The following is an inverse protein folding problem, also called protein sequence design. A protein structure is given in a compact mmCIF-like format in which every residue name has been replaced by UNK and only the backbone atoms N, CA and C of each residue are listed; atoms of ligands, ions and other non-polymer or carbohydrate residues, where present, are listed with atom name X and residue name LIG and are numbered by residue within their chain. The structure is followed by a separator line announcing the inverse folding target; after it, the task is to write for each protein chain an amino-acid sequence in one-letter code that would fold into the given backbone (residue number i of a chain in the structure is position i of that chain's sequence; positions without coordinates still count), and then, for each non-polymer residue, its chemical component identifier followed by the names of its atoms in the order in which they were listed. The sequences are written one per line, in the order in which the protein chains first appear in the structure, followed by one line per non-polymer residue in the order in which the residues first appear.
data_IF_274511289941
#
_entry.id   IF_274511289941
#
_cell.length_a   1.000
_cell.length_b   1.000
_cell.length_c   1.000
_cell.angle_alpha   90.00
_cell.angle_beta   90.00
_cell.angle_gamma   90.00
#
_symmetry.space_group_name_H-M   'P 1'
#
loop_
_entity.id
_entity.type
_entity.pdbx_description
1 polymer ?
#
# COMPACT_ATOMS: atom_id res chain seq x y z
N UNK A 1 2.06 12.22 -8.32
CA UNK A 1 1.14 10.96 -8.47
C UNK A 1 -0.15 11.12 -8.64
N UNK A 2 -1.38 11.29 -8.77
CA UNK A 2 -2.53 11.81 -8.82
C UNK A 2 -2.76 12.08 -10.59
N UNK A 3 -1.85 13.30 -11.42
CA UNK A 3 -1.99 13.28 -12.41
C UNK A 3 -2.04 12.01 -13.53
N UNK A 4 -0.97 11.64 -13.06
CA UNK A 4 -0.78 9.99 -13.88
C UNK A 4 -2.20 9.37 -13.99
N UNK A 5 -2.69 8.84 -13.06
CA UNK A 5 -3.92 8.24 -12.79
C UNK A 5 -5.06 9.13 -13.77
N UNK A 6 -4.81 10.19 -13.82
CA UNK A 6 -6.13 10.88 -14.22
C UNK A 6 -6.00 10.70 -16.10
N UNK A 7 -4.73 10.61 -16.78
CA UNK A 7 -4.30 10.25 -17.50
C UNK A 7 -4.26 9.24 -18.41
N UNK A 8 -3.90 8.59 -17.62
CA UNK A 8 -3.87 6.74 -17.75
C UNK A 8 -5.32 6.12 -17.81
N UNK A 9 -6.24 6.83 -17.18
CA UNK A 9 -7.86 6.11 -17.06
C UNK A 9 -7.56 5.84 -15.83
N UNK A 10 -6.92 5.21 -14.89
CA UNK A 10 -6.97 4.81 -13.72
C UNK A 10 -7.39 5.27 -12.28
N UNK A 11 -7.62 6.37 -12.75
CA UNK A 11 -8.34 7.07 -11.58
C UNK A 11 -9.80 7.63 -12.22
N UNK A 12 -10.59 5.84 -11.79
CA UNK A 12 -11.59 6.32 -12.80
C UNK A 12 -13.04 4.76 -11.68
N UNK A 13 -14.32 5.09 -11.96
CA UNK A 13 -15.32 4.13 -10.87
C UNK A 13 -14.93 2.95 -11.89
N UNK A 14 -14.45 2.60 -12.71
CA UNK A 14 -14.38 1.14 -13.39
C UNK A 14 -13.12 0.59 -12.75
N UNK A 15 -11.93 1.57 -12.82
CA UNK A 15 -10.25 1.11 -12.69
C UNK A 15 -9.88 1.21 -11.38
N UNK A 16 -10.28 1.84 -10.26
CA UNK A 16 -9.93 2.83 -9.35
C UNK A 16 -9.62 1.74 -8.07
N UNK A 17 -10.47 1.25 -7.77
CA UNK A 17 -11.14 0.10 -7.14
C UNK A 17 -10.07 -1.22 -7.22
N UNK A 18 -9.77 -1.71 -8.93
CA UNK A 18 -9.56 -2.46 -8.47
C UNK A 18 -7.94 -2.12 -8.81
N UNK A 19 -7.23 -1.66 -9.43
CA UNK A 19 -6.05 -1.01 -9.14
C UNK A 19 -5.38 -0.24 -7.57
N UNK A 20 -6.55 0.00 -6.49
CA UNK A 20 -6.01 0.25 -5.18
C UNK A 20 -5.87 -2.09 -5.06
N UNK A 21 -6.48 -2.46 -4.83
CA UNK A 21 -6.04 -3.72 -4.63
C UNK A 21 -4.97 -4.59 -5.01
N UNK A 22 -4.95 -4.20 -6.52
CA UNK A 22 -3.56 -4.64 -7.42
C UNK A 22 -2.62 -4.16 -6.78
N UNK A 23 -2.64 -2.96 -6.35
CA UNK A 23 -1.11 -2.36 -5.44
C UNK A 23 -0.83 -2.86 -4.06
N UNK A 24 -2.45 -3.28 -3.51
CA UNK A 24 -2.11 -3.94 -1.93
C UNK A 24 -1.44 -4.97 -1.92
N UNK A 25 -1.91 -5.72 -2.96
CA UNK A 25 -1.90 -7.11 -3.39
C UNK A 25 0.06 -6.82 -3.33
N UNK A 26 0.91 -6.45 -4.82
CA UNK A 26 1.57 -6.56 -5.01
C UNK A 26 2.84 -6.15 -3.56
N UNK A 27 2.34 -4.81 -2.82
CA UNK A 27 2.83 -4.59 -1.77
C UNK A 27 2.58 -5.49 -0.55
N UNK A 28 1.77 -5.74 -0.17
CA UNK A 28 1.88 -7.23 0.75
C UNK A 28 2.54 -8.30 0.33
N UNK A 29 2.57 -8.43 -0.90
CA UNK A 29 3.80 -9.98 -1.39
C UNK A 29 5.22 -9.54 -1.10
N UNK A 30 5.82 -8.13 -1.20
CA UNK A 30 6.73 -7.71 -1.01
C UNK A 30 7.17 -7.59 0.36
N UNK A 31 6.20 -7.38 1.60
CA UNK A 31 5.95 -7.22 2.56
C UNK A 31 6.04 -8.48 3.25
N UNK A 32 5.41 -9.39 3.27
CA UNK A 32 5.24 -10.66 3.63
C UNK A 32 5.96 -12.05 3.39
N UNK A 33 6.63 -11.62 2.34
CA UNK A 33 7.32 -12.80 1.53
C UNK A 33 9.29 -12.65 1.47
N UNK A 34 9.75 -13.68 1.66
CA UNK A 34 10.96 -13.47 2.16
C UNK A 34 11.71 -12.82 0.54
N UNK A 35 13.04 -12.14 0.84
CA UNK A 35 13.69 -11.18 -0.02
C UNK A 35 14.06 -12.12 -1.38
N UNK A 36 14.63 -13.39 -1.02
CA UNK A 36 15.28 -14.83 -1.87
C UNK A 36 13.88 -15.47 -2.83
N UNK A 37 12.94 -15.39 -1.74
CA UNK A 37 12.03 -16.40 -2.64
C UNK A 37 11.13 -15.85 -3.84
N UNK A 38 10.71 -16.70 -4.85
CA UNK A 38 9.88 -16.09 -6.40
C UNK A 38 8.81 -14.88 -6.18
N UNK A 39 8.07 -15.30 -4.90
CA UNK A 39 6.94 -14.16 -4.85
C UNK A 39 7.36 -12.38 -4.38
N UNK A 40 8.35 -12.91 -3.50
CA UNK A 40 8.84 -11.68 -3.29
C UNK A 40 9.32 -10.84 -5.00
N UNK A 41 10.21 -11.56 -5.40
CA UNK A 41 11.09 -11.06 -6.78
C UNK A 41 9.89 -10.89 -7.92
N UNK A 42 8.99 -11.47 -7.93
CA UNK A 42 7.99 -11.45 -9.01
C UNK A 42 7.37 -10.10 -8.96
N UNK A 43 6.80 -10.04 -7.32
CA UNK A 43 6.02 -8.80 -7.02
C UNK A 43 6.28 -7.55 -7.58
N UNK A 44 8.03 -7.47 -7.04
CA UNK A 44 9.53 -6.52 -7.31
C UNK A 44 8.78 -5.89 -8.89
N UNK A 45 9.30 -7.05 -9.76
CA UNK A 45 9.90 -7.10 -11.12
C UNK A 45 8.05 -6.61 -11.93
N UNK A 46 7.27 -7.03 -11.37
CA UNK A 46 6.03 -6.36 -11.48
C UNK A 46 5.66 -5.22 -11.62
N UNK A 47 6.31 -5.01 -10.06
CA UNK A 47 5.97 -3.15 -10.09
C UNK A 47 7.07 -2.77 -10.75
N UNK A 48 8.64 -2.70 -10.98
CA UNK A 48 9.24 -2.46 -11.99
C UNK A 48 8.77 -2.09 -13.28
N UNK A 49 8.70 -3.65 -13.78
CA UNK A 49 7.70 -2.95 -15.16
C UNK A 49 6.52 -2.51 -15.70
N UNK A 50 5.86 -2.31 -14.79
CA UNK A 50 4.71 -1.36 -14.59
C UNK A 50 4.81 0.12 -14.55
N UNK A 51 6.39 0.35 -14.08
CA UNK A 51 6.60 1.62 -14.03
C UNK A 51 7.74 1.93 -14.91
N UNK A 52 7.82 1.54 -15.36
CA UNK A 52 9.19 1.57 -16.22
C UNK A 52 9.01 2.30 -17.54
N UNK A 53 7.74 2.17 -18.11
CA UNK A 53 7.29 3.03 -18.99
C UNK A 53 7.15 4.48 -18.41
N UNK A 54 6.81 4.31 -17.73
CA UNK A 54 6.21 5.89 -17.01
C UNK A 54 7.78 6.75 -16.61
N UNK A 55 8.39 6.38 -16.09
CA UNK A 55 9.71 6.18 -15.52
C UNK A 55 10.95 7.13 -16.95
N UNK A 56 10.65 6.09 -18.52
CA UNK A 56 11.36 6.42 -19.40
C UNK A 56 10.62 8.04 -20.33
N UNK A 57 9.54 7.90 -19.77
CA UNK A 57 8.90 9.30 -20.35
C UNK A 57 8.95 10.36 -19.38
N UNK A 58 9.63 10.03 -18.07
CA UNK A 58 9.56 11.11 -17.30
C UNK A 58 8.16 11.79 -16.45
N UNK A 59 7.17 10.60 -16.18
CA UNK A 59 6.06 10.75 -15.66
C UNK A 59 6.26 10.06 -14.24
N UNK A 60 6.90 9.07 -14.11
CA UNK A 60 7.68 9.30 -12.64
C UNK A 60 8.59 9.74 -12.46
N UNK A 61 9.48 10.73 -11.57
CA UNK A 61 10.51 10.72 -11.91
C UNK A 61 11.35 9.92 -10.54
N UNK A 62 12.11 9.92 -10.53
CA UNK A 62 13.32 9.47 -9.11
C UNK A 62 12.79 9.99 -7.87
N UNK A 63 12.72 11.25 -7.52
CA UNK A 63 12.27 11.82 -6.39
C UNK A 63 11.13 11.66 -6.01
N UNK A 64 9.71 11.44 -7.29
CA UNK A 64 8.52 10.49 -7.06
C UNK A 64 8.62 9.46 -6.53
N UNK A 65 9.29 8.43 -6.74
CA UNK A 65 9.76 7.16 -6.59
C UNK A 65 10.35 7.13 -4.91
N UNK A 66 11.52 8.18 -4.73
CA UNK A 66 11.67 7.98 -3.20
C UNK A 66 10.85 8.18 -2.22
N UNK A 67 10.00 9.29 -2.78
CA UNK A 67 8.72 9.58 -1.80
C UNK A 67 7.57 8.98 -1.39
N UNK A 68 7.50 7.97 -3.20
CA UNK A 68 6.68 6.90 -2.56
C UNK A 68 6.84 5.83 -1.70
N UNK A 69 8.37 5.51 -1.61
CA UNK A 69 9.13 4.70 -0.80
C UNK A 69 8.77 5.69 0.67
N UNK A 70 9.49 6.22 0.52
CA UNK A 70 9.54 7.03 2.34
C UNK A 70 7.70 7.16 2.39
N UNK A 71 7.27 7.62 2.04
CA UNK A 71 5.87 7.68 2.65
C UNK A 71 5.05 6.13 3.32
N UNK A 72 5.73 5.85 2.72
CA UNK A 72 5.31 3.82 3.29
C UNK A 72 5.70 3.29 4.13
N UNK A 73 7.25 4.38 4.69
CA UNK A 73 7.68 4.01 5.63
C UNK A 73 7.24 4.77 6.65
N UNK A 74 7.03 5.95 6.58
CA UNK A 74 6.55 7.02 7.75
C UNK A 74 5.26 7.01 7.74
N UNK A 75 4.21 6.31 7.55
CA UNK A 75 2.95 5.94 7.31
C UNK A 75 3.25 4.91 8.45
N UNK A 76 3.85 4.18 8.26
CA UNK A 76 4.54 3.10 9.51
C UNK A 76 4.45 3.70 10.77
N UNK A 77 5.57 4.50 10.74
CA UNK A 77 5.78 5.20 11.74
C UNK A 77 4.54 5.84 12.58
N UNK A 78 4.02 6.92 11.67
CA UNK A 78 2.80 7.41 11.84
C UNK A 78 1.78 6.87 12.89
N UNK A 79 1.33 5.71 12.11
CA UNK A 79 0.01 4.75 11.91
C UNK A 79 0.21 4.39 14.09
N UNK A 80 1.34 3.73 14.07
CA UNK A 80 1.63 2.74 15.11
C UNK A 80 1.56 3.96 16.06
N UNK A 81 2.59 4.66 15.89
CA UNK A 81 2.42 6.19 16.82
C UNK A 81 0.81 6.70 16.92
N UNK A 82 0.12 7.09 15.86
CA UNK A 82 -1.08 7.92 16.50
C UNK A 82 -2.17 6.43 17.14
N UNK A 83 -2.38 5.10 16.57
CA UNK A 83 -3.28 4.23 16.40
C UNK A 83 -3.30 2.77 17.91
N UNK A 84 -1.98 2.83 17.39
CA UNK A 84 -1.42 1.58 19.02
C UNK A 84 -1.00 2.10 20.45
N UNK A 85 -0.85 1.12 21.25
CA UNK A 85 -0.90 1.41 22.78
C UNK A 85 0.63 1.19 22.62
N UNK A 86 1.81 0.81 21.58
CA UNK A 86 3.14 0.81 22.21
C UNK A 86 3.86 1.41 20.75
N UNK A 87 4.79 2.14 21.43
CA UNK A 87 5.73 2.49 19.98
C UNK A 87 6.64 1.59 19.83
N UNK A 88 6.85 1.73 18.36
CA UNK A 88 8.15 0.90 17.82
C UNK A 88 9.21 1.18 18.42
N UNK A 89 9.99 -0.09 18.47
CA UNK A 89 11.46 0.02 19.12
C UNK A 89 12.62 0.49 18.22
N UNK A 90 13.43 1.43 18.93
CA UNK A 90 14.62 1.33 17.50
C UNK A 90 15.19 0.16 16.98
N UNK A 91 15.03 -1.18 17.53
CA UNK A 91 15.39 -2.28 16.41
C UNK A 91 13.97 -2.47 15.99
N UNK A 92 12.81 -2.26 16.15
CA UNK A 92 12.04 -2.21 14.91
C UNK A 92 11.88 -1.01 13.67
N UNK A 93 12.46 0.16 14.24
CA UNK A 93 12.79 1.18 12.95
C UNK A 93 13.70 0.71 12.59
N UNK A 94 14.54 -0.03 12.55
CA UNK A 94 15.81 -0.39 12.16
C UNK A 94 15.56 -1.47 11.40
N UNK A 95 14.50 -2.24 11.54
CA UNK A 95 14.24 -3.61 10.55
C UNK A 95 13.13 -2.86 9.53
N UNK A 96 12.51 -2.09 9.66
CA UNK A 96 11.97 -1.14 8.93
C UNK A 96 12.53 -0.12 7.83
N UNK A 97 13.98 -0.04 8.08
CA UNK A 97 14.67 0.62 7.10
C UNK A 97 15.40 -0.24 6.31
N UNK A 98 16.16 -1.42 6.98
CA UNK A 98 16.97 -2.03 6.29
C UNK A 98 16.00 -2.75 5.15
N UNK A 99 14.72 -3.13 5.50
CA UNK A 99 13.40 -3.68 4.74
C UNK A 99 13.07 -2.68 3.28
N UNK A 100 13.12 -1.44 3.43
CA UNK A 100 12.86 -0.19 2.42
C UNK A 100 14.03 0.25 1.94
N UNK A 101 15.34 0.29 2.51
CA UNK A 101 16.65 0.11 1.53
C UNK A 101 16.10 -0.61 0.95
N UNK A 102 16.32 -2.27 1.38
CA UNK A 102 16.30 -3.25 0.24
C UNK A 102 15.31 -3.25 -0.77
N UNK A 103 14.09 -3.03 -0.48
CA UNK A 103 12.79 -2.69 -1.43
C UNK A 103 13.70 -1.34 -2.40
N UNK A 104 13.77 -0.39 -1.99
CA UNK A 104 14.39 0.45 -2.69
C UNK A 104 15.54 0.05 -4.01
N UNK A 105 16.53 -0.76 -3.11
CA UNK A 105 17.09 -1.51 -4.28
C UNK A 105 16.60 -1.94 -5.43
N UNK A 106 16.00 -3.02 -5.15
CA UNK A 106 15.67 -4.15 -5.74
C UNK A 106 14.21 -3.47 -6.70
N UNK A 107 13.82 -2.15 -6.13
CA UNK A 107 12.61 -1.27 -7.40
C UNK A 107 13.54 -0.46 -8.35
N UNK A 108 15.34 -0.56 -7.85
CA UNK A 108 15.91 0.48 -8.82
C UNK A 108 15.75 2.25 -8.11
N UNK A 109 14.96 2.36 -7.22
CA UNK A 109 14.74 3.65 -6.71
C UNK A 109 16.42 4.24 -6.50
N UNK A 110 16.70 5.70 -7.29
CA UNK A 110 17.89 6.51 -6.98
C UNK A 110 17.87 7.37 -5.22
N UNK A 111 18.53 6.81 -4.38
CA UNK A 111 19.08 7.34 -2.87
C UNK A 111 19.64 8.70 -3.32
N UNK A 112 20.20 9.37 -4.43
CA UNK A 112 21.13 10.43 -4.09
C UNK A 112 20.67 12.15 -3.58
N UNK A 113 19.15 11.98 -3.37
CA UNK A 113 18.62 13.10 -2.76
C UNK A 113 19.01 12.73 -1.36
N UNK A 114 19.28 12.02 -0.66
CA UNK A 114 19.30 11.56 0.68
C UNK A 114 20.90 12.18 0.85
N UNK A 115 21.25 13.18 1.80
CA UNK A 115 22.34 13.64 2.54
C UNK A 115 23.61 12.64 2.52
N UNK A 116 23.14 11.37 3.14
CA UNK A 116 24.27 10.56 3.48
C UNK A 116 24.25 9.52 2.63
N UNK A 117 23.67 9.29 1.51
CA UNK A 117 24.11 8.38 0.52
C UNK A 117 25.34 8.01 -0.08
N UNK A 118 26.19 9.08 -0.27
CA UNK A 118 27.66 9.35 -0.40
C UNK A 118 28.52 8.44 0.34
N UNK A 119 28.09 8.82 1.79
CA UNK A 119 28.93 8.17 2.65
C UNK A 119 28.47 6.89 3.25
N UNK A 120 27.44 6.57 2.85
CA UNK A 120 26.37 5.29 3.30
C UNK A 120 25.65 5.65 4.86
N UNK A 121 25.03 4.90 4.73
CA UNK A 121 24.44 4.77 6.77
C UNK A 121 24.68 3.50 7.59
N UNK A 122 24.87 4.03 8.87
CA UNK A 122 25.68 3.12 9.91
C UNK A 122 24.54 1.82 10.11
N UNK A 123 23.30 2.20 9.97
CA UNK A 123 21.87 1.62 10.64
C UNK A 123 21.04 1.54 9.80
N UNK A 124 20.27 0.75 9.92
CA UNK A 124 18.42 1.03 8.86
C UNK A 124 17.87 2.13 10.15
N UNK A 125 18.08 2.30 11.18
CA UNK A 125 17.67 2.91 11.84
C UNK A 125 17.88 4.63 11.25
N UNK A 126 19.16 4.95 10.80
CA UNK A 126 19.91 6.04 10.39
C UNK A 126 19.01 6.02 8.79
N UNK A 127 19.13 5.30 8.31
CA UNK A 127 18.52 5.18 6.99
C UNK A 127 17.05 5.87 6.98
N UNK A 128 16.19 5.06 7.96
CA UNK A 128 14.96 5.05 8.24
C UNK A 128 14.52 6.74 8.44
N UNK A 129 15.30 7.17 8.97
CA UNK A 129 14.92 8.67 10.01
C UNK A 129 15.41 9.42 8.73
N UNK A 130 16.33 9.53 8.11
CA UNK A 130 16.93 10.65 6.97
C UNK A 130 15.76 10.32 5.92
N UNK A 131 15.54 9.38 5.49
CA UNK A 131 14.57 8.49 4.38
C UNK A 131 12.55 9.45 5.09
N UNK A 132 12.84 9.26 6.13
CA UNK A 132 11.22 10.35 6.43
C UNK A 132 11.58 11.08 6.45
N UNK A 133 12.61 12.09 6.99
CA UNK A 133 13.12 13.27 6.93
C UNK A 133 12.45 14.22 5.34
N UNK A 134 13.45 13.20 4.75
CA UNK A 134 13.80 13.89 3.40
C UNK A 134 11.91 14.00 3.06
N UNK A 135 11.61 13.09 2.87
CA UNK A 135 10.21 12.81 2.59
C UNK A 135 8.86 13.63 2.80
N UNK A 136 9.43 14.23 4.10
CA UNK A 136 8.29 15.21 4.67
C UNK A 136 8.68 16.48 4.15
N UNK A 137 9.85 16.65 4.08
CA UNK A 137 10.30 18.03 3.25
C UNK A 137 10.06 18.00 1.98
N UNK A 138 10.15 16.89 1.24
CA UNK A 138 9.76 17.22 -0.06
C UNK A 138 8.19 17.13 -0.49
N UNK A 139 8.11 16.68 0.41
CA UNK A 139 5.67 16.85 0.78
C UNK A 139 5.46 18.76 0.97
N UNK A 140 6.44 19.20 1.74
CA UNK A 140 5.86 20.27 2.14
C UNK A 140 6.01 21.36 0.73
N UNK A 141 6.95 20.65 -0.14
CA UNK A 141 7.71 21.35 -1.37
C UNK A 141 6.39 21.12 -2.33
N UNK A 142 6.07 19.61 -2.57
CA UNK A 142 5.41 19.42 -3.71
C UNK A 142 3.82 19.40 -3.46
N UNK A 143 3.20 19.22 -2.13
CA UNK A 143 1.92 18.35 -1.54
C UNK A 143 1.32 19.71 -2.20
N UNK A 144 0.55 20.28 -3.22
CA UNK A 144 0.00 21.41 -3.58
C UNK A 144 -1.85 20.74 -3.39
N UNK A 145 -2.54 21.32 -3.07
CA UNK A 145 -4.28 21.47 -3.82
C UNK A 145 -4.40 21.63 -5.27
N UNK A 146 -4.52 20.47 -6.28
CA UNK A 146 -4.75 20.47 -7.28
C UNK A 146 -6.41 19.89 -7.98
N UNK A 147 -7.07 20.39 -9.15
CA UNK A 147 -8.61 19.58 -9.42
C UNK A 147 -8.15 18.01 -9.74
N UNK A 148 -7.01 18.08 -9.97
CA UNK A 148 -6.84 16.13 -10.01
C UNK A 148 -6.75 15.26 -8.54
N UNK A 149 -6.62 15.96 -7.70
CA UNK A 149 -6.57 15.19 -6.18
C UNK A 149 -8.12 15.33 -5.71
N UNK A 150 -8.65 16.71 -5.66
CA UNK A 150 -9.98 16.16 -5.45
C UNK A 150 -10.71 15.36 -6.29
N UNK A 151 -10.70 15.57 -7.51
CA UNK A 151 -11.03 14.11 -8.49
C UNK A 151 -11.31 12.77 -8.35
N UNK A 152 -9.51 12.52 -7.35
CA UNK A 152 -8.73 11.32 -6.91
C UNK A 152 -10.06 10.47 -5.72
N UNK A 153 -10.07 12.14 -4.95
CA UNK A 153 -10.75 11.73 -3.78
C UNK A 153 -12.21 11.67 -4.06
N UNK A 154 -12.81 11.74 -5.06
CA UNK A 154 -14.04 12.04 -5.08
C UNK A 154 -14.28 10.65 -5.88
N UNK A 155 -13.54 9.79 -7.07
CA UNK A 155 -13.66 8.73 -7.47
C UNK A 155 -13.36 7.76 -6.47
N UNK A 156 -12.50 7.71 -5.28
CA UNK A 156 -11.72 6.58 -4.67
C UNK A 156 -13.50 6.61 -2.91
N UNK A 157 -13.61 7.67 -2.70
CA UNK A 157 -14.26 8.19 -1.52
C UNK A 157 -15.65 8.07 -2.13
N UNK A 158 -16.52 8.92 -3.20
CA UNK A 158 -17.83 9.12 -3.29
C UNK A 158 -18.28 7.80 -3.80
N UNK A 159 -17.32 6.85 -4.64
CA UNK A 159 -17.78 5.90 -5.59
C UNK A 159 -18.64 5.12 -4.94
N UNK A 160 -17.69 4.47 -3.67
CA UNK A 160 -17.76 3.55 -2.16
C UNK A 160 -19.26 3.70 -1.67
N UNK A 161 -19.67 5.03 -1.74
CA UNK A 161 -20.69 5.33 -0.89
C UNK A 161 -21.97 6.32 -2.08
N UNK A 162 -21.65 6.01 -3.10
CA UNK A 162 -22.30 6.64 -3.64
C UNK A 162 -23.74 6.50 -4.02
N UNK A 163 -24.92 5.15 -3.17
CA UNK A 163 -25.54 4.50 -3.00
C UNK A 163 -26.34 4.82 -1.57
N UNK A 164 -25.24 5.74 -0.52
CA UNK A 164 -25.72 5.91 0.92
C UNK A 164 -26.04 7.41 0.80
N UNK A 165 -27.18 8.07 1.60
CA UNK A 165 -27.15 9.26 1.85
C UNK A 165 -26.37 10.48 1.60
N UNK A 166 -26.03 11.59 1.34
CA UNK A 166 -25.19 12.46 1.32
C UNK A 166 -24.10 12.80 2.24
N UNK A 167 -24.82 12.75 3.68
CA UNK A 167 -24.05 12.70 4.79
C UNK A 167 -23.35 11.63 4.90
N UNK A 168 -23.03 10.61 4.62
CA UNK A 168 -21.97 9.65 4.77
C UNK A 168 -21.09 9.57 3.74
N UNK A 169 -20.98 10.17 3.15
CA UNK A 169 -19.78 10.93 2.19
C UNK A 169 -18.94 11.88 2.33
N UNK A 170 -20.11 12.76 2.94
CA UNK A 170 -19.52 13.94 4.08
C UNK A 170 -18.51 13.20 5.43
N UNK A 171 -19.07 12.42 6.15
CA UNK A 171 -18.70 11.91 7.31
C UNK A 171 -17.52 11.19 7.12
N UNK A 172 -17.48 10.50 5.86
CA UNK A 172 -16.06 9.40 5.82
C UNK A 172 -14.80 10.24 5.18
N UNK A 173 -15.32 11.85 4.14
CA UNK A 173 -14.00 12.18 3.65
C UNK A 173 -13.91 13.58 5.23
N UNK A 174 -14.25 13.54 6.19
CA UNK A 174 -13.57 14.00 7.59
C UNK A 174 -13.03 13.54 8.36
N UNK A 175 -13.79 11.50 8.53
CA UNK A 175 -12.65 10.83 8.87
C UNK A 175 -11.24 10.53 8.34
N UNK A 176 -11.37 10.34 7.23
CA UNK A 176 -10.05 10.21 6.31
C UNK A 176 -9.59 11.66 6.35
N UNK A 177 -10.17 12.92 6.42
CA UNK A 177 -9.13 14.00 6.78
C UNK A 177 -8.14 13.62 7.86
N UNK A 178 -9.40 13.14 9.05
CA UNK A 178 -8.48 13.82 10.64
C UNK A 178 -7.30 12.42 10.47
N UNK A 179 -7.27 11.32 9.79
CA UNK A 179 -5.81 10.46 9.45
C UNK A 179 -4.79 10.87 8.89
N UNK A 180 -5.17 12.45 8.61
CA UNK A 180 -4.09 12.83 7.19
C UNK A 180 -3.30 13.52 8.10
N UNK A 181 -1.96 13.86 7.67
CA UNK A 181 -1.66 15.73 8.19
C UNK A 181 -2.06 16.75 7.29
N UNK A 182 -1.39 17.75 7.83
CA UNK A 182 -2.06 19.01 7.68
C UNK A 182 -1.96 19.10 5.65
N UNK A 183 -0.70 18.47 5.24
CA UNK A 183 -0.38 19.48 4.41
C UNK A 183 -0.86 18.37 3.01
N UNK A 184 -1.06 17.18 2.95
CA UNK A 184 -1.75 15.91 2.81
C UNK A 184 -2.89 15.83 2.67
N UNK A 185 -3.86 16.31 3.76
CA UNK A 185 -5.42 16.81 3.60
C UNK A 185 -5.48 18.34 3.17
N UNK A 186 -4.72 19.05 2.79
CA UNK A 186 -5.00 20.49 2.20
C UNK A 186 -4.90 19.93 0.65
N UNK A 187 -3.47 19.09 0.12
CA UNK A 187 -3.57 18.98 -1.11
C UNK A 187 -4.29 17.96 -2.25
N UNK A 188 -5.09 17.18 -0.81
CA UNK A 188 -6.33 16.19 -1.16
C UNK A 188 -7.79 17.08 -1.59
N UNK A 189 -7.48 18.70 -0.83
CA UNK A 189 -8.92 19.51 -1.25
C UNK A 189 -10.00 18.75 0.09
N UNK A 190 -9.56 17.81 1.18
CA UNK A 190 -10.24 17.57 2.17
C UNK A 190 -10.42 18.51 3.02
N UNK A 191 -11.88 18.82 3.55
CA UNK A 191 -12.17 19.79 4.72
C UNK A 191 -11.67 19.13 5.65
N UNK A 192 -11.29 20.39 6.81
CA UNK A 192 -10.99 20.02 8.39
C UNK A 192 -11.71 19.02 9.07
N UNK A 193 -11.60 17.59 9.50
CA UNK A 193 -12.78 17.36 10.56
C UNK A 193 -12.99 18.39 11.58
N UNK A 194 -14.34 19.13 11.34
CA UNK A 194 -14.48 19.79 12.79
C UNK A 194 -14.71 19.17 13.88
N UNK A 195 -15.06 19.95 15.06
CA UNK A 195 -14.23 19.61 16.23
C UNK A 195 -15.03 18.61 16.80
N UNK A 196 -15.98 18.62 16.80
CA UNK A 196 -17.31 17.43 17.34
C UNK A 196 -16.33 15.92 16.48
N UNK A 197 -16.44 15.82 15.47
CA UNK A 197 -15.83 14.46 14.34
C UNK A 197 -14.40 14.38 14.92
N UNK A 198 -13.39 15.12 15.26
CA UNK A 198 -12.00 15.32 16.13
C UNK A 198 -12.07 14.56 16.80
N UNK A 199 -12.65 15.58 17.98
CA UNK A 199 -13.02 14.57 19.56
C UNK A 199 -13.55 13.40 19.52
N UNK A 200 -14.53 13.06 18.77
CA UNK A 200 -14.97 11.61 18.37
C UNK A 200 -14.20 10.38 18.19
N UNK A 201 -13.52 10.75 16.98
CA UNK A 201 -12.64 9.71 16.90
C UNK A 201 -11.64 9.89 18.00
N UNK A 202 -10.92 10.35 18.39
CA UNK A 202 -9.62 10.75 19.42
C UNK A 202 -10.54 9.96 20.37
N UNK A 203 -11.81 9.95 20.86
CA UNK A 203 -12.42 9.52 21.87
C UNK A 203 -12.30 7.25 21.40
N UNK A 204 -12.76 7.19 20.51
CA UNK A 204 -12.74 6.09 19.55
C UNK A 204 -11.41 5.65 20.24
N UNK A 205 -10.53 6.36 19.13
CA UNK A 205 -9.21 5.82 19.14
C UNK A 205 -8.44 6.08 20.45
N UNK A 206 -8.87 6.31 21.89
CA UNK A 206 -8.67 6.17 22.81
C UNK A 206 -8.98 5.03 23.77
N UNK A 207 -10.44 4.78 23.36
CA UNK A 207 -11.33 3.77 23.96
C UNK A 207 -10.41 2.27 23.47
N UNK A 208 -10.57 2.42 22.19
CA UNK A 208 -9.40 1.25 21.12
C UNK A 208 -8.21 1.04 22.05
N UNK A 209 -7.53 1.65 22.23
CA UNK A 209 -6.35 1.95 22.67
C UNK A 209 -6.16 1.22 23.87
N UNK A 210 -6.53 1.47 24.58
CA UNK A 210 -6.94 1.19 26.59
C UNK A 210 -7.92 -0.33 25.88
N UNK A 211 -8.49 -0.24 25.30
CA UNK A 211 -9.33 -2.02 25.45
C UNK A 211 -8.10 -2.88 24.65
N UNK A 212 -7.32 -2.57 24.18
CA UNK A 212 -6.52 -3.06 23.38
C UNK A 212 -4.78 -3.65 24.51
N UNK A 213 -4.99 -2.65 25.25
CA UNK A 213 -3.68 -2.93 26.18
C UNK A 213 -3.87 -3.75 27.57
N UNK A 214 -5.29 -3.51 27.65
CA UNK A 214 -5.86 -4.19 29.12
C UNK A 214 -6.92 -4.95 28.98
N UNK A 215 -7.71 -5.20 27.85
CA UNK A 215 -8.65 -6.45 27.84
C UNK A 215 -8.25 -7.34 26.47
N UNK A 216 -7.57 -7.05 25.74
CA UNK A 216 -7.42 -8.18 23.95
C UNK A 216 -6.59 -8.92 24.74
N UNK A 217 -6.61 -10.08 24.58
CA UNK A 217 -5.82 -11.49 24.64
C UNK A 217 -4.42 -11.38 23.50
N UNK A 218 -3.53 -11.95 23.95
CA UNK A 218 -2.88 -11.83 22.94
C UNK A 218 -3.16 -12.90 21.74
N UNK A 219 -2.40 -12.69 20.23
CA UNK A 219 -3.29 -13.30 19.40
C UNK A 219 -2.25 -14.50 19.74
N UNK A 220 -3.06 -15.83 19.13
CA UNK A 220 -2.32 -17.33 19.29
C UNK A 220 -1.77 -17.39 18.06
N UNK A 221 -2.32 -16.85 16.37
CA UNK A 221 -2.01 -16.97 15.54
C UNK A 221 -1.92 -15.57 14.67
N UNK A 222 0.14 -15.72 13.71
CA UNK A 222 0.12 -14.67 13.25
C UNK A 222 -0.55 -14.24 12.13
N UNK A 223 -1.27 -12.80 11.84
CA UNK A 223 -1.78 -12.10 10.91
C UNK A 223 -1.60 -12.18 9.72
N UNK A 224 -1.87 -13.16 8.89
CA UNK A 224 -1.62 -13.54 7.27
C UNK A 224 -2.87 -12.70 6.43
N UNK A 225 -1.31 -11.81 5.61
CA UNK A 225 -1.22 -10.86 4.77
C UNK A 225 -2.04 -11.07 3.54
N UNK A 226 -1.41 -12.22 2.92
CA UNK A 226 -1.85 -12.73 1.73
C UNK A 226 -1.94 -14.76 1.73
N UNK A 227 -2.49 -14.93 0.75
CA UNK A 227 -2.50 -16.79 0.73
C UNK A 227 -1.24 -17.13 0.95
N UNK A 228 -0.72 -18.27 1.57
CA UNK A 228 0.33 -19.20 1.77
C UNK A 228 0.81 -20.16 1.05
N UNK A 229 -0.23 -20.50 0.09
CA UNK A 229 -0.39 -21.00 -1.13
C UNK A 229 -1.15 -20.82 -2.35
N UNK A 230 -0.80 -21.24 -3.29
CA UNK A 230 -1.88 -21.01 -4.43
C UNK A 230 -3.12 -21.94 -4.81
N UNK A 231 -3.98 -21.29 -4.90
CA UNK A 231 -5.04 -22.38 -5.44
C UNK A 231 -5.02 -24.00 -5.90
N UNK A 232 -5.72 -24.78 -5.33
CA UNK A 232 -5.41 -26.46 -6.41
C UNK A 232 -5.60 -26.45 -7.46
N UNK A 233 -4.24 -27.12 -8.30
CA UNK A 233 -3.78 -27.01 -9.67
C UNK A 233 -4.07 -25.82 -10.77
N UNK A 234 -3.57 -24.33 -9.59
CA UNK A 234 -3.29 -23.47 -10.73
C UNK A 234 -2.34 -22.43 -10.29
N UNK A 235 -1.64 -21.70 -11.11
CA UNK A 235 -1.11 -20.54 -10.47
C UNK A 235 -1.43 -19.40 -9.89
N UNK A 236 -2.45 -19.21 -9.59
CA UNK A 236 -3.11 -17.99 -8.47
C UNK A 236 -3.60 -18.20 -7.32
N UNK A 237 -3.64 -17.02 -6.80
CA UNK A 237 -3.94 -16.84 -5.12
C UNK A 237 -5.00 -16.09 -5.17
N UNK A 238 -6.26 -16.28 -3.96
CA UNK A 238 -6.75 -15.19 -3.78
C UNK A 238 -6.39 -14.70 -2.70
N UNK A 239 -7.34 -13.05 -2.80
CA UNK A 239 -6.98 -12.38 -1.55
C UNK A 239 -8.28 -11.93 -0.50
N UNK A 240 -8.49 -12.72 1.03
CA UNK A 240 -9.24 -12.81 1.31
C UNK A 240 -9.86 -11.36 2.31
N UNK A 241 -9.31 -10.19 1.22
CA UNK A 241 -10.00 -9.19 2.14
C UNK A 241 -11.33 -8.57 1.47
N UNK A 242 -12.28 -8.68 2.26
CA UNK A 242 -13.78 -8.10 1.58
C UNK A 242 -13.71 -6.78 1.87
N UNK A 243 -14.34 -6.16 0.57
CA UNK A 243 -14.71 -4.91 0.48
C UNK A 243 -15.53 -4.60 -0.57
N UNK A 244 -15.77 -3.47 -0.30
CA UNK A 244 -16.82 -2.92 -1.41
C UNK A 244 -16.87 -3.69 -2.45
N UNK A 245 -15.73 -4.12 -2.82
CA UNK A 245 -15.65 -4.80 -4.46
C UNK A 245 -14.70 -5.95 -4.45
N UNK A 246 -14.78 -7.13 -4.29
CA UNK A 246 -14.26 -8.44 -3.92
C UNK A 246 -13.51 -9.06 -5.05
N UNK A 247 -12.48 -7.81 -5.42
CA UNK A 247 -11.36 -8.35 -6.29
C UNK A 247 -10.03 -9.43 -5.99
N UNK A 248 -10.67 -10.47 -6.74
CA UNK A 248 -9.83 -11.91 -5.92
C UNK A 248 -10.09 -12.24 -4.96
N UNK A 249 -11.54 -12.19 -4.40
CA UNK A 249 -12.04 -13.07 -3.15
C UNK A 249 -12.64 -14.31 -4.13
N UNK A 250 -12.12 -15.56 -3.38
CA UNK A 250 -13.04 -16.71 -3.31
C UNK A 250 -14.22 -16.78 -2.64
N UNK A 251 -15.13 -16.90 -3.80
CA UNK A 251 -16.65 -17.40 -3.23
C UNK A 251 -16.85 -18.52 -2.02
N UNK A 252 -17.03 -18.16 -1.40
CA UNK A 252 -17.05 -19.20 0.09
C UNK A 252 -18.51 -18.67 0.67
N UNK A 253 -19.01 -19.42 1.60
CA UNK A 253 -20.48 -19.28 2.00
C UNK A 253 -20.21 -18.07 3.29
N UNK A 254 -19.11 -18.17 3.94
CA UNK A 254 -18.71 -16.66 4.67
C UNK A 254 -18.45 -15.66 3.94
N UNK A 255 -17.76 -15.65 3.00
CA UNK A 255 -17.38 -14.58 2.10
C UNK A 255 -18.66 -14.07 1.17
N UNK A 256 -19.57 -14.74 1.47
CA UNK A 256 -21.24 -14.57 0.63
C UNK A 256 -21.86 -13.70 1.96
N UNK A 257 -22.29 -14.56 2.96
CA UNK A 257 -23.29 -14.33 3.59
C UNK A 257 -22.92 -14.06 4.88
N UNK A 258 -21.55 -13.90 5.60
CA UNK A 258 -20.94 -13.47 6.63
C UNK A 258 -21.63 -12.26 7.27
N UNK A 259 -21.27 -11.73 8.47
CA UNK A 259 -21.36 -10.35 9.09
C UNK A 259 -21.21 -9.29 8.40
N UNK A 260 -19.63 -9.37 8.03
CA UNK A 260 -19.08 -8.20 7.06
C UNK A 260 -19.76 -7.85 6.11
N UNK A 261 -19.83 -9.69 4.90
CA UNK A 261 -20.69 -9.07 3.74
C UNK A 261 -21.88 -8.42 3.58
N UNK A 262 -23.01 -9.08 4.45
CA UNK A 262 -24.17 -8.54 4.52
C UNK A 262 -24.55 -7.03 5.06
N UNK A 263 -22.94 -6.22 5.91
CA UNK A 263 -23.02 -5.13 6.21
C UNK A 263 -22.40 -4.25 4.90
N UNK A 264 -21.46 -5.20 3.98
CA UNK A 264 -20.76 -4.45 2.98
C UNK A 264 -22.28 -4.19 1.89
N UNK A 265 -23.25 -5.45 1.69
CA UNK A 265 -24.17 -5.47 0.66
C UNK A 265 -24.83 -4.42 1.42
N UNK A 266 -25.51 -4.19 2.20
CA UNK A 266 -26.33 -3.53 2.61
C UNK A 266 -25.98 -1.49 2.48
N UNK A 267 -24.46 -1.50 2.54
CA UNK A 267 -23.89 -0.60 2.18
C UNK A 267 -24.04 -0.09 0.74
N UNK A 268 -24.09 -0.99 -0.58
CA UNK A 268 -24.46 -1.21 -1.81
C UNK A 268 -23.29 -1.94 -2.44
N UNK A 269 -22.35 -2.05 -1.44
CA UNK A 269 -20.89 -3.30 -2.01
C UNK A 269 -21.17 -4.63 -2.67
N UNK A 270 -20.23 -5.30 -3.50
CA UNK A 270 -20.57 -6.51 -3.87
C UNK A 270 -20.29 -7.39 -3.02
N UNK A 271 -20.81 -9.05 -3.24
CA UNK A 271 -20.18 -10.12 -3.35
C UNK A 271 -19.52 -10.93 -3.97
N UNK A 272 -18.71 -11.87 -3.62
CA UNK A 272 -17.97 -12.57 -3.79
C UNK A 272 -19.05 -13.54 -5.04
N UNK A 273 -18.95 -14.09 -6.76
CA UNK A 273 -19.42 -14.89 -7.06
C UNK A 273 -18.96 -15.31 -8.18
N UNK A 274 -19.03 -16.82 -8.52
CA UNK A 274 -18.37 -17.36 -9.41
C UNK A 274 -18.96 -17.25 -11.37
N UNK A 275 -20.04 -16.81 -10.92
CA UNK A 275 -21.19 -15.81 -12.02
C UNK A 275 -20.80 -14.82 -12.84
N UNK A 276 -19.96 -14.16 -12.00
CA UNK A 276 -19.56 -12.66 -12.32
C UNK A 276 -17.98 -12.57 -11.95
N UNK A 277 -17.25 -12.90 -13.15
CA UNK A 277 -15.91 -12.72 -13.87
C UNK A 277 -15.14 -11.33 -13.63
N UNK A 278 -16.29 -10.56 -13.31
CA UNK A 278 -15.80 -9.04 -13.46
C UNK A 278 -14.90 -8.83 -12.54
N UNK A 279 -15.13 -9.88 -10.78
CA UNK A 279 -14.03 -9.79 -9.84
C UNK A 279 -13.14 -10.41 -9.83
N UNK A 280 -12.92 -11.32 -10.88
CA UNK A 280 -11.85 -12.71 -11.01
C UNK A 280 -11.43 -13.92 -9.63
N UNK A 281 -13.03 -14.35 -9.96
CA UNK A 281 -12.96 -14.88 -7.98
C UNK A 281 -11.97 -16.15 -8.25
N UNK A 282 -11.06 -16.26 -9.77
CA UNK A 282 -10.67 -17.32 -9.81
C UNK A 282 -8.89 -16.84 -9.10
N UNK A 283 -8.84 -15.72 -8.51
CA UNK A 283 -7.62 -15.07 -7.95
C UNK A 283 -6.63 -14.69 -9.18
N UNK A 284 -5.18 -14.40 -8.30
CA UNK A 284 -4.43 -13.41 -9.38
C UNK A 284 -3.42 -14.30 -9.26
N UNK A 285 -2.70 -13.49 -10.47
CA UNK A 285 -1.27 -14.05 -10.67
C UNK A 285 -0.25 -12.87 -10.33
N UNK A 286 1.12 -12.89 -9.81
CA UNK A 286 1.69 -11.71 -9.93
C UNK A 286 2.66 -11.19 -10.98
N UNK A 287 2.31 -12.10 -11.92
CA UNK A 287 3.15 -11.83 -13.01
C UNK A 287 1.96 -11.18 -14.07
N UNK A 288 0.98 -11.12 -14.05
CA UNK A 288 -0.12 -10.36 -14.65
C UNK A 288 -1.19 -9.52 -14.40
N UNK A 289 -1.02 -9.40 -12.84
CA UNK A 289 -1.61 -8.64 -11.93
C UNK A 289 -1.35 -6.96 -12.55
N UNK A 290 -1.98 -6.48 -12.30
CA UNK A 290 -2.40 -4.62 -12.82
C UNK A 290 -3.34 -4.20 -13.88
N UNK A 291 -3.01 -3.58 -14.84
CA UNK A 291 -4.15 -2.73 -15.73
C UNK A 291 -4.40 -4.00 -16.74
N UNK A 292 -5.54 -4.25 -17.53
CA UNK A 292 -6.22 -5.17 -18.51
C UNK A 292 -4.99 -4.77 -19.60
N UNK A 293 -4.82 -3.95 -20.22
CA UNK A 293 -3.50 -3.17 -21.46
C UNK A 293 -2.47 -4.13 -20.99
N UNK A 294 -1.82 -4.41 -19.97
CA UNK A 294 -0.67 -4.92 -19.84
C UNK A 294 -0.86 -6.06 -18.75
N UNK A 295 -1.46 -7.41 -18.85
CA UNK A 295 -1.86 -8.59 -19.34
C UNK A 295 -0.83 -9.50 -19.62
N UNK A 296 0.34 -10.22 -19.50
CA UNK A 296 0.20 -10.98 -20.41
C UNK A 296 1.87 -10.13 -20.91
N UNK A 297 2.12 -9.06 -20.80
CA UNK A 297 3.47 -8.57 -21.46
C UNK A 297 4.43 -8.08 -20.64
N UNK A 298 5.64 -7.78 -21.14
CA UNK A 298 6.58 -8.26 -20.11
C UNK A 298 7.17 -9.41 -19.47
N UNK A 299 6.72 -10.37 -19.73
CA UNK A 299 6.70 -11.63 -19.06
C UNK A 299 8.03 -12.09 -18.97
N UNK A 300 9.02 -11.76 -20.06
CA UNK A 300 10.26 -12.56 -20.25
C UNK A 300 10.93 -11.35 -19.34
N UNK A 301 11.30 -10.49 -19.75
CA UNK A 301 11.78 -9.09 -19.07
C UNK A 301 11.99 -9.60 -17.79
N UNK A 302 10.11 -10.15 -16.67
CA UNK A 302 9.92 -9.85 -15.67
C UNK A 302 10.82 -11.05 -15.09
N UNK A 303 11.08 -12.24 -15.51
CA UNK A 303 11.53 -13.38 -15.05
C UNK A 303 12.88 -13.38 -15.62
N UNK A 304 13.45 -12.59 -16.11
CA UNK A 304 14.94 -12.14 -15.97
C UNK A 304 15.31 -10.99 -14.99
N UNK A 305 14.22 -10.50 -14.67
CA UNK A 305 14.30 -9.77 -13.24
C UNK A 305 14.22 -10.60 -12.06
N UNK A 306 13.49 -11.15 -11.79
CA UNK A 306 13.28 -12.15 -11.00
C UNK A 306 14.27 -12.98 -10.73
N UNK A 307 15.42 -13.47 -11.43
CA UNK A 307 16.41 -14.11 -11.05
C UNK A 307 17.87 -12.78 -10.16
N UNK A 308 17.35 -11.78 -10.83
CA UNK A 308 18.61 -10.90 -10.20
C UNK A 308 18.00 -10.56 -8.76
N UNK A 309 16.72 -9.94 -8.87
CA UNK A 309 16.41 -9.60 -7.59
C UNK A 309 16.53 -10.73 -6.51
N UNK A 310 16.15 -12.26 -6.65
CA UNK A 310 16.67 -13.34 -6.15
C UNK A 310 18.13 -13.28 -5.65
N UNK A 311 18.88 -13.22 -6.48
CA UNK A 311 20.75 -13.34 -6.30
C UNK A 311 20.59 -12.17 -5.19
N UNK A 312 20.03 -10.55 -5.45
CA UNK A 312 20.42 -9.96 -4.28
C UNK A 312 19.98 -10.15 -2.98
N UNK A 313 18.87 -11.23 -2.90
CA UNK A 313 18.09 -11.43 -1.87
C UNK A 313 19.14 -12.66 -0.79
N UNK A 314 20.04 -13.13 -1.19
CA UNK A 314 20.69 -13.44 -0.48
C UNK A 314 22.01 -12.99 -0.01
N UNK A 315 21.90 -11.45 0.08
CA UNK A 315 23.13 -10.78 0.52
C UNK A 315 23.14 -10.43 2.30
N UNK A 316 23.79 -10.15 3.14
CA UNK A 316 23.62 -9.39 4.14
C UNK A 316 22.67 -8.67 4.20
N UNK A 317 22.80 -7.62 5.41
CA UNK A 317 22.61 -6.91 5.54
C UNK A 317 23.11 -5.29 4.81
N UNK A 318 22.11 -4.50 4.73
CA UNK A 318 22.90 -3.61 3.39
C UNK A 318 23.68 -2.43 3.84
N UNK A 319 23.79 -2.38 5.48
CA UNK A 319 24.81 -1.74 6.24
C UNK A 319 25.98 -2.63 7.04
N UNK A 320 26.03 -3.62 6.85
CA UNK A 320 27.40 -4.52 7.38
C UNK A 320 28.33 -3.42 6.58
N UNK A 321 29.08 -3.05 6.97
CA UNK A 321 30.19 -2.53 6.64
C UNK A 321 31.37 -4.23 6.36
N UNK A 322 31.68 -4.29 5.54
CA UNK A 322 33.00 -5.06 4.83
C UNK A 322 33.98 -5.10 5.86
N UNK A 323 33.75 -5.70 7.31
CA UNK A 323 35.27 -5.55 8.25
C UNK A 323 36.29 -6.06 7.29
N UNK A 324 37.13 -5.52 6.29
CA UNK A 324 38.19 -5.78 5.66
C UNK A 324 39.11 -6.90 6.22
N UNK A 325 39.52 -8.05 5.44
CA UNK A 325 39.84 -9.27 5.44
C UNK A 325 41.52 -8.72 5.10
#
# INVERSE_FOLDING_TARGET
MSKLFAVTGQNNKRNAGKRAIDTQILLREAQSQARDSDRYATAVARMNYLHARYRRANKITDPDLLHTLGDGLGEIFNVIQREEWRQLTDVEKCALGVFHKNLGDDMEVPFDPLPSNKEGWNSGLDFAEELDAWTLEYEQEVARPTATNDQYVRVYVDSVVSKMPKFVGVTIRKVLAESLDENMRASLCLESPGFLVNGLIKLIRILRITYLRYMALPRSEPVKLVAEKPNPGTTHFNFDQLSFQPWYVKPSFWASWGPTAILLRALGGKVPSWSKERYQPQGYDLLTIGPDPQKGKGVEEMVTAVGVIKARGVATCPFSQDLGS
#
